data_IF_312476689665
#
_entry.id   IF_312476689665
#
_cell.length_a   1.000
_cell.length_b   1.000
_cell.length_c   1.000
_cell.angle_alpha   90.00
_cell.angle_beta   90.00
_cell.angle_gamma   90.00
#
_symmetry.space_group_name_H-M   'P 1'
#
loop_
_entity.id
_entity.type
_entity.pdbx_description
1 polymer ?
#
# COMPACT_ATOMS: atom_id res chain seq x y z
N UNK A 1 -15.97 59.37 3.08
CA UNK A 1 -15.79 58.83 1.97
C UNK A 1 -14.24 59.28 2.52
N UNK A 2 -13.07 58.04 2.67
CA UNK A 2 -11.84 58.28 3.23
C UNK A 2 -10.90 57.51 2.25
N UNK A 3 -9.99 57.64 1.18
CA UNK A 3 -9.60 56.71 0.74
C UNK A 3 -7.81 56.64 1.00
N UNK A 4 -7.91 55.43 1.45
CA UNK A 4 -6.49 54.37 1.98
C UNK A 4 -6.27 53.43 1.12
N UNK A 5 -5.79 53.40 -0.28
CA UNK A 5 -4.03 53.39 -0.22
C UNK A 5 -3.70 51.40 -0.53
N UNK A 6 -3.98 51.22 -1.68
CA UNK A 6 -3.06 50.04 -1.83
C UNK A 6 -2.04 50.01 -1.80
N UNK A 7 -1.87 48.94 -0.84
CA UNK A 7 -0.13 48.38 0.05
C UNK A 7 0.10 47.45 -0.86
N UNK A 8 1.11 47.70 -1.75
CA UNK A 8 2.53 46.97 -2.25
C UNK A 8 2.41 45.23 -2.26
N UNK A 9 1.86 44.79 -3.70
CA UNK A 9 3.03 43.46 -3.70
C UNK A 9 4.42 43.37 -2.99
N UNK A 10 5.41 42.57 -2.51
CA UNK A 10 6.58 42.48 -1.63
C UNK A 10 6.83 41.40 -0.68
N UNK A 11 6.49 40.26 -0.70
CA UNK A 11 6.96 38.96 -0.88
C UNK A 11 7.67 38.71 0.94
N UNK A 12 7.19 37.55 1.37
CA UNK A 12 8.05 37.14 2.08
C UNK A 12 9.60 36.81 2.62
N UNK A 13 9.27 37.77 3.71
CA UNK A 13 10.29 36.96 5.02
C UNK A 13 9.77 35.92 5.06
N UNK A 14 10.81 35.39 4.75
CA UNK A 14 11.06 34.06 5.80
C UNK A 14 10.92 34.10 7.40
N UNK A 15 10.22 34.75 8.00
CA UNK A 15 9.79 34.19 9.75
C UNK A 15 10.41 32.81 9.65
N UNK A 16 11.21 32.53 9.42
CA UNK A 16 11.72 31.06 9.58
C UNK A 16 12.46 31.40 11.24
N UNK A 17 11.38 31.13 12.62
CA UNK A 17 12.16 30.97 13.95
C UNK A 17 13.09 29.82 13.50
N UNK A 18 14.51 30.02 13.89
CA UNK A 18 15.50 28.77 13.43
C UNK A 18 14.86 28.04 13.90
N UNK A 19 14.20 27.03 13.14
CA UNK A 19 13.80 25.48 13.64
C UNK A 19 14.94 24.16 13.94
N UNK A 20 16.35 24.77 13.57
CA UNK A 20 17.32 24.28 13.98
C UNK A 20 17.33 24.05 15.75
N UNK A 21 17.25 22.14 15.69
CA UNK A 21 17.12 22.01 17.36
C UNK A 21 18.46 22.56 17.96
N UNK A 22 18.48 23.09 18.97
CA UNK A 22 19.71 23.45 19.98
C UNK A 22 20.18 22.44 20.46
N UNK A 23 20.97 21.87 20.53
CA UNK A 23 21.84 20.78 20.87
C UNK A 23 22.36 20.98 21.97
N UNK A 24 22.21 21.99 22.83
CA UNK A 24 23.07 23.00 23.66
C UNK A 24 22.59 22.34 25.17
N UNK A 25 22.75 20.91 25.41
CA UNK A 25 22.14 20.95 26.97
C UNK A 25 21.24 19.56 26.66
N UNK A 26 21.21 19.07 25.54
CA UNK A 26 21.27 17.44 25.59
C UNK A 26 22.50 16.36 26.30
N UNK A 27 21.68 15.80 27.64
CA UNK A 27 22.41 14.90 28.04
C UNK A 27 23.48 14.19 27.56
N UNK A 28 22.28 13.28 26.70
CA UNK A 28 22.83 12.32 25.35
C UNK A 28 23.59 12.65 24.51
N UNK A 29 23.81 13.91 23.97
CA UNK A 29 24.74 14.49 23.01
C UNK A 29 26.15 14.60 23.70
N UNK A 30 27.19 14.01 23.32
CA UNK A 30 28.68 14.56 23.36
C UNK A 30 29.14 16.16 21.73
N UNK A 31 30.07 17.15 22.77
CA UNK A 31 30.06 18.21 22.18
C UNK A 31 30.08 18.22 20.73
N UNK A 32 30.47 17.11 19.99
CA UNK A 32 31.02 17.04 18.66
C UNK A 32 29.54 16.15 17.80
N UNK A 33 28.59 16.03 18.22
CA UNK A 33 27.31 15.42 17.79
C UNK A 33 27.16 13.85 17.88
N UNK A 34 28.02 13.14 18.85
CA UNK A 34 28.02 11.47 19.43
C UNK A 34 27.22 11.60 20.26
N UNK A 35 26.35 10.23 20.13
CA UNK A 35 25.77 9.71 21.19
C UNK A 35 26.61 8.63 21.46
N UNK A 36 26.58 8.31 23.51
CA UNK A 36 26.95 7.11 24.33
C UNK A 36 26.66 6.33 23.61
N UNK A 37 27.39 4.64 23.12
CA UNK A 37 26.97 3.43 22.79
C UNK A 37 25.67 3.06 23.65
N UNK A 38 24.39 2.96 23.40
CA UNK A 38 23.72 2.06 24.69
C UNK A 38 22.45 3.17 24.67
N UNK A 39 22.54 4.61 24.44
CA UNK A 39 21.49 5.44 24.01
C UNK A 39 20.93 5.71 22.95
N UNK A 40 20.38 4.80 21.88
CA UNK A 40 19.52 4.59 20.92
C UNK A 40 18.80 3.19 20.68
N UNK A 41 17.78 2.44 20.13
CA UNK A 41 16.52 3.59 20.18
C UNK A 41 15.79 3.58 20.95
N UNK A 42 14.62 4.56 21.43
CA UNK A 42 13.39 4.28 22.19
C UNK A 42 12.99 3.13 21.31
N UNK A 43 12.09 2.14 22.47
CA UNK A 43 11.48 0.83 21.94
C UNK A 43 11.06 1.17 20.33
N UNK A 44 12.24 0.83 19.59
CA UNK A 44 12.03 0.51 18.00
C UNK A 44 10.93 -0.92 18.24
N UNK A 45 9.77 -0.51 17.97
CA UNK A 45 8.83 -1.16 17.36
C UNK A 45 9.12 -1.71 16.22
N UNK A 46 10.41 -2.58 15.97
CA UNK A 46 10.86 -3.25 15.01
C UNK A 46 9.93 -3.38 14.00
N UNK A 47 10.29 -2.94 13.07
CA UNK A 47 8.73 -3.42 11.86
C UNK A 47 9.41 -4.73 11.21
N UNK A 48 9.50 -5.73 12.11
CA UNK A 48 8.09 -7.16 12.39
C UNK A 48 7.14 -6.75 11.96
N UNK A 49 6.70 -6.19 11.21
CA UNK A 49 5.78 -6.33 9.91
C UNK A 49 5.74 -7.62 10.05
N UNK A 50 5.02 -8.44 10.59
CA UNK A 50 4.55 -9.86 10.44
C UNK A 50 4.51 -10.07 8.93
N UNK A 51 5.02 -11.22 8.84
CA UNK A 51 4.84 -11.64 7.06
C UNK A 51 3.74 -11.74 6.90
N UNK A 52 2.66 -11.20 6.10
CA UNK A 52 1.40 -10.91 5.79
C UNK A 52 1.00 -12.29 5.81
N UNK A 53 -0.25 -12.56 6.93
CA UNK A 53 -0.66 -14.17 6.64
C UNK A 53 -0.61 -14.27 5.64
N UNK A 54 -0.26 -15.60 5.51
CA UNK A 54 -0.73 -16.36 4.44
C UNK A 54 -1.96 -16.55 3.78
N UNK A 55 -2.23 -16.10 2.82
CA UNK A 55 -3.89 -15.78 1.97
C UNK A 55 -4.54 -16.56 2.23
N UNK A 56 -5.66 -16.25 2.81
CA UNK A 56 -7.00 -17.14 3.56
C UNK A 56 -6.39 -17.89 2.65
N UNK A 57 -7.21 -19.70 2.88
CA UNK A 57 -7.40 -20.48 1.99
C UNK A 57 -8.40 -20.03 0.89
N UNK A 58 -8.63 -19.98 -0.23
CA UNK A 58 -9.35 -19.36 -1.07
C UNK A 58 -10.54 -20.35 -1.01
N UNK A 59 -11.67 -19.97 -0.93
CA UNK A 59 -12.67 -20.64 -0.73
C UNK A 59 -13.41 -21.86 -1.63
N UNK A 60 -12.93 -23.40 -2.13
CA UNK A 60 -13.13 -24.21 -3.00
C UNK A 60 -14.19 -23.42 -4.04
N UNK A 61 -13.44 -23.74 -5.46
CA UNK A 61 -15.05 -23.30 -6.22
C UNK A 61 -16.26 -23.87 -6.23
N UNK A 62 -17.00 -23.08 -6.33
CA UNK A 62 -18.52 -23.73 -6.32
C UNK A 62 -18.29 -24.67 -6.74
N UNK A 63 -18.76 -26.16 -6.79
CA UNK A 63 -19.15 -27.14 -7.09
C UNK A 63 -20.28 -26.80 -8.35
N UNK A 64 -21.01 -26.06 -8.68
CA UNK A 64 -21.52 -25.59 -9.47
C UNK A 64 -21.05 -24.81 -10.73
N UNK A 65 -19.96 -24.32 -10.57
CA UNK A 65 -18.75 -24.11 -12.02
C UNK A 65 -18.69 -25.50 -12.59
N UNK A 66 -18.35 -26.31 -11.80
CA UNK A 66 -17.59 -27.80 -12.35
C UNK A 66 -18.92 -28.60 -13.22
N UNK A 67 -19.95 -28.51 -12.05
CA UNK A 67 -21.16 -29.19 -13.17
C UNK A 67 -21.79 -28.65 -14.48
N UNK A 68 -21.86 -27.09 -14.03
CA UNK A 68 -22.00 -25.95 -15.71
C UNK A 68 -20.72 -26.30 -16.55
N UNK A 69 -19.87 -26.51 -16.41
CA UNK A 69 -18.41 -26.97 -17.65
C UNK A 69 -18.82 -28.38 -17.63
N UNK A 70 -18.83 -29.38 -16.98
CA UNK A 70 -19.20 -30.57 -17.65
C UNK A 70 -20.16 -30.99 -18.34
N UNK A 71 -21.56 -30.06 -17.45
CA UNK A 71 -22.98 -29.96 -18.45
C UNK A 71 -22.63 -29.44 -20.15
N UNK A 72 -21.60 -28.17 -20.15
CA UNK A 72 -21.29 -27.39 -21.01
C UNK A 72 -20.64 -28.51 -22.62
N UNK A 73 -19.65 -29.28 -21.88
CA UNK A 73 -18.66 -29.89 -22.67
C UNK A 73 -19.99 -31.63 -22.91
N UNK A 74 -20.43 -31.94 -22.31
CA UNK A 74 -21.36 -33.10 -22.43
C UNK A 74 -22.01 -32.43 -24.10
N UNK A 75 -22.65 -31.22 -23.55
CA UNK A 75 -24.32 -30.87 -24.73
C UNK A 75 -22.58 -30.72 -26.21
N UNK A 76 -21.52 -30.33 -26.49
CA UNK A 76 -20.39 -30.14 -27.24
C UNK A 76 -20.55 -31.32 -27.86
N UNK A 77 -19.82 -32.41 -27.43
CA UNK A 77 -20.06 -34.01 -27.74
C UNK A 77 -20.99 -34.59 -28.32
N UNK A 78 -22.33 -34.49 -27.59
CA UNK A 78 -23.34 -34.74 -28.49
C UNK A 78 -23.79 -34.27 -29.43
N UNK A 79 -23.44 -32.86 -29.98
CA UNK A 79 -23.52 -32.32 -31.14
C UNK A 79 -22.62 -32.82 -31.91
N UNK A 80 -21.04 -32.96 -31.89
CA UNK A 80 -19.77 -33.31 -32.56
C UNK A 80 -20.54 -34.74 -33.04
N UNK A 81 -20.93 -35.99 -31.96
CA UNK A 81 -21.50 -37.05 -32.51
C UNK A 81 -22.40 -36.89 -33.20
N UNK A 82 -23.59 -36.13 -33.22
CA UNK A 82 -24.81 -36.14 -34.05
C UNK A 82 -24.28 -35.75 -35.36
N UNK A 83 -23.19 -34.65 -35.60
CA UNK A 83 -22.68 -33.98 -36.99
C UNK A 83 -21.83 -35.63 -37.42
N UNK A 84 -21.07 -36.00 -36.85
CA UNK A 84 -20.89 -36.97 -37.34
C UNK A 84 -21.41 -38.44 -38.23
N UNK A 85 -22.02 -38.44 -37.46
CA UNK A 85 -23.50 -39.66 -37.66
C UNK A 85 -24.29 -39.20 -38.57
N UNK A 86 -24.80 -37.75 -38.70
CA UNK A 86 -25.33 -37.09 -39.93
C UNK A 86 -24.68 -36.80 -41.24
N UNK A 87 -23.06 -37.12 -40.86
CA UNK A 87 -22.17 -37.01 -42.27
C UNK A 87 -21.86 -38.34 -42.90
N UNK A 88 -22.08 -39.18 -42.19
CA UNK A 88 -21.40 -40.33 -42.57
C UNK A 88 -22.50 -41.85 -42.77
N UNK A 89 -23.41 -41.11 -41.98
CA UNK A 89 -24.72 -42.38 -42.15
C UNK A 89 -25.59 -41.91 -43.47
#
# INVERSE_FOLDING_TARGET
MSNQQWGRPEDHEPRNPNLDPNTTGDADLEPGGGVKPGHTPPDSHSATSTPPHAPAPRPPRSKTTLVVLIVLVAILVLLFVAYGIGLWG
#
